data_IF_997175102757
#
_entry.id   IF_997175102757
#
_cell.length_a   1.000
_cell.length_b   1.000
_cell.length_c   1.000
_cell.angle_alpha   90.00
_cell.angle_beta   90.00
_cell.angle_gamma   90.00
#
_symmetry.space_group_name_H-M   'P 1'
#
loop_
_entity.id
_entity.type
_entity.pdbx_description
1 polymer ?
#
# COMPACT_ATOMS: atom_id res chain seq x y z
N UNK A 1 -2.72 -58.36 25.88
CA UNK A 1 -2.65 -58.59 24.64
C UNK A 1 -2.26 -57.18 24.15
N UNK A 2 -1.31 -56.93 23.38
CA UNK A 2 -0.59 -55.98 22.83
C UNK A 2 -0.51 -55.71 21.26
N UNK A 3 -1.04 -54.71 20.94
CA UNK A 3 -0.84 -54.27 19.58
C UNK A 3 -0.50 -52.92 19.85
N UNK A 4 0.54 -52.10 19.27
CA UNK A 4 0.89 -50.74 18.90
C UNK A 4 0.52 -49.92 18.25
N UNK A 5 0.06 -48.54 18.70
CA UNK A 5 -0.30 -47.40 17.72
C UNK A 5 0.38 -46.96 16.71
N UNK A 6 1.02 -47.20 15.83
CA UNK A 6 1.89 -46.25 15.30
C UNK A 6 1.44 -44.84 14.63
N UNK A 7 1.33 -43.99 14.80
CA UNK A 7 1.26 -42.63 14.48
C UNK A 7 1.20 -42.68 12.65
N UNK A 8 0.12 -42.67 12.36
CA UNK A 8 0.06 -42.13 10.47
C UNK A 8 0.08 -40.83 10.71
N UNK A 9 1.47 -39.95 9.95
CA UNK A 9 1.04 -38.86 9.51
C UNK A 9 -0.07 -37.94 8.84
N UNK A 10 -0.55 -36.90 9.41
CA UNK A 10 -1.64 -36.54 8.32
C UNK A 10 -1.02 -35.80 6.84
N UNK A 11 -1.52 -36.15 5.64
CA UNK A 11 -0.94 -35.60 4.57
C UNK A 11 -0.55 -34.60 4.45
N UNK A 12 0.34 -34.00 4.06
CA UNK A 12 0.88 -32.60 3.81
C UNK A 12 0.01 -32.46 2.31
N UNK A 13 -0.56 -31.15 2.63
CA UNK A 13 -1.54 -30.84 1.20
C UNK A 13 -0.27 -30.32 0.45
N UNK A 14 0.75 -29.50 0.92
CA UNK A 14 1.71 -28.55 0.38
C UNK A 14 2.77 -28.66 -0.80
N UNK A 15 2.91 -30.09 -0.73
CA UNK A 15 3.81 -30.38 -1.72
C UNK A 15 2.99 -31.58 -2.76
N UNK A 16 3.03 -30.97 -3.74
CA UNK A 16 2.35 -31.50 -5.12
C UNK A 16 3.47 -30.69 -6.06
N UNK A 17 4.10 -31.83 -6.74
CA UNK A 17 5.00 -31.60 -7.86
C UNK A 17 4.31 -31.74 -8.82
N UNK A 18 4.18 -30.59 -9.98
CA UNK A 18 3.54 -30.61 -10.85
C UNK A 18 4.21 -31.83 -11.73
N UNK A 19 3.51 -32.81 -12.07
CA UNK A 19 2.78 -33.26 -13.43
C UNK A 19 2.61 -34.77 -12.86
N UNK A 20 0.90 -35.06 -13.35
CA UNK A 20 0.55 -36.42 -13.63
C UNK A 20 -0.92 -36.39 -12.56
N UNK A 21 -2.22 -35.90 -13.92
CA UNK A 21 -4.03 -36.46 -14.01
C UNK A 21 -4.42 -35.70 -12.84
N UNK A 22 -5.33 -35.15 -13.07
CA UNK A 22 -6.12 -33.93 -12.78
C UNK A 22 -6.86 -35.05 -11.31
N UNK A 23 -6.96 -35.02 -9.92
CA UNK A 23 -7.75 -35.82 -9.17
C UNK A 23 -9.50 -35.46 -9.40
N UNK A 24 -10.30 -36.66 -9.62
CA UNK A 24 -11.35 -36.86 -9.96
C UNK A 24 -11.94 -36.77 -8.67
N UNK A 25 -12.81 -35.87 -8.32
CA UNK A 25 -13.58 -36.30 -7.05
C UNK A 25 -14.37 -37.40 -7.49
N UNK A 26 -14.41 -38.45 -6.89
CA UNK A 26 -15.54 -39.85 -6.94
C UNK A 26 -16.52 -39.72 -5.28
N UNK A 27 -17.39 -39.37 -5.58
CA UNK A 27 -18.93 -39.47 -4.58
C UNK A 27 -18.82 -41.15 -3.87
N UNK A 28 -18.63 -41.10 -2.62
CA UNK A 28 -18.71 -42.51 -1.84
C UNK A 28 -20.24 -42.58 -1.83
N UNK A 29 -19.98 -44.07 -1.64
CA UNK A 29 -21.15 -44.42 -1.00
C UNK A 29 -22.25 -43.54 -0.61
N UNK A 30 -23.64 -42.93 -0.40
CA UNK A 30 -24.33 -42.31 0.72
C UNK A 30 -24.59 -42.94 1.77
N UNK A 31 -24.06 -43.18 2.58
CA UNK A 31 -24.59 -43.75 4.19
C UNK A 31 -26.30 -44.10 4.08
N UNK A 32 -26.35 -45.34 4.67
CA UNK A 32 -28.21 -45.36 4.71
C UNK A 32 -28.60 -44.91 6.19
N UNK A 33 -28.96 -43.73 6.06
CA UNK A 33 -30.20 -43.78 7.21
C UNK A 33 -29.24 -42.39 8.05
N UNK A 34 -28.19 -41.27 7.71
CA UNK A 34 -27.91 -40.06 7.93
C UNK A 34 -29.40 -39.34 7.04
N UNK A 35 -29.73 -38.25 8.13
CA UNK A 35 -30.65 -37.07 7.25
C UNK A 35 -29.29 -36.20 7.24
N UNK A 36 -29.00 -35.86 5.96
CA UNK A 36 -28.54 -34.95 5.79
C UNK A 36 -29.33 -33.28 5.57
N UNK A 37 -28.84 -32.68 6.90
CA UNK A 37 -29.42 -31.17 6.40
C UNK A 37 -28.98 -30.60 5.53
N UNK A 38 -30.38 -30.27 4.32
CA UNK A 38 -30.32 -29.58 3.55
C UNK A 38 -30.55 -28.08 3.90
N UNK A 39 -29.59 -27.05 3.89
CA UNK A 39 -29.90 -25.78 4.04
C UNK A 39 -30.81 -25.35 2.44
N UNK A 40 -31.94 -24.83 2.32
CA UNK A 40 -31.61 -24.25 1.15
C UNK A 40 -31.40 -23.23 1.03
N UNK A 41 -30.44 -22.94 0.20
CA UNK A 41 -30.11 -21.41 0.31
C UNK A 41 -31.17 -20.54 -1.19
N UNK A 42 -31.84 -19.61 -0.55
CA UNK A 42 -32.92 -18.84 -0.89
C UNK A 42 -32.70 -18.41 -2.39
N UNK A 43 -33.79 -17.89 -2.86
CA UNK A 43 -33.70 -17.49 -4.38
C UNK A 43 -33.03 -16.41 -4.56
N UNK A 44 -33.11 -15.13 -3.29
CA UNK A 44 -32.61 -14.11 -3.05
C UNK A 44 -31.28 -14.25 -3.14
N UNK A 45 -30.63 -15.35 -2.15
CA UNK A 45 -29.49 -15.23 -1.98
C UNK A 45 -28.60 -16.26 -3.42
N UNK A 46 -28.99 -17.09 -3.94
CA UNK A 46 -28.89 -17.69 -5.10
C UNK A 46 -28.84 -16.29 -6.56
N UNK A 47 -29.27 -15.53 -6.50
CA UNK A 47 -29.28 -14.43 -7.18
C UNK A 47 -27.84 -13.69 -6.79
N UNK A 48 -28.01 -13.08 -5.43
CA UNK A 48 -26.28 -12.67 -5.20
C UNK A 48 -25.48 -13.50 -5.75
N UNK A 49 -24.99 -14.84 -5.46
CA UNK A 49 -24.12 -15.67 -5.78
C UNK A 49 -23.64 -15.85 -6.92
N UNK A 50 -25.01 -15.83 -7.98
CA UNK A 50 -25.05 -15.85 -9.54
C UNK A 50 -23.76 -14.75 -9.99
N UNK A 51 -24.06 -13.38 -9.52
CA UNK A 51 -22.96 -12.55 -10.03
C UNK A 51 -21.68 -12.13 -8.99
N UNK A 52 -21.62 -13.67 -8.34
CA UNK A 52 -19.86 -13.71 -7.82
C UNK A 52 -19.02 -15.11 -8.48
N UNK A 53 -19.42 -15.25 -9.83
CA UNK A 53 -18.69 -16.70 -10.37
C UNK A 53 -17.60 -16.25 -10.05
N UNK A 54 -16.23 -15.17 -10.43
CA UNK A 54 -15.07 -15.01 -9.68
C UNK A 54 -15.25 -13.65 -8.53
N UNK A 55 -14.89 -14.47 -7.04
CA UNK A 55 -14.19 -14.04 -6.06
C UNK A 55 -12.63 -13.12 -6.35
N UNK A 56 -12.51 -12.48 -8.06
CA UNK A 56 -11.95 -11.52 -8.22
C UNK A 56 -11.87 -10.07 -7.61
N UNK A 57 -11.30 -10.08 -6.89
CA UNK A 57 -11.31 -8.33 -6.26
C UNK A 57 -11.56 -7.66 -7.78
N UNK A 58 -12.31 -6.19 -7.38
CA UNK A 58 -12.28 -5.79 -9.00
C UNK A 58 -10.72 -5.28 -9.14
N UNK A 59 -10.34 -5.44 -10.32
CA UNK A 59 -8.90 -4.95 -11.05
C UNK A 59 -8.64 -3.34 -10.10
N UNK A 60 -7.70 -3.46 -9.45
CA UNK A 60 -7.18 -2.07 -8.40
C UNK A 60 -7.21 -1.87 -7.21
N UNK A 61 -8.18 -3.03 -6.29
CA UNK A 61 -8.56 -3.49 -5.25
C UNK A 61 -7.35 -3.83 -4.46
N UNK A 62 -6.33 -4.60 -5.16
CA UNK A 62 -5.06 -4.89 -4.38
C UNK A 62 -4.09 -3.69 -4.67
N UNK A 63 -3.95 -3.13 -5.34
CA UNK A 63 -2.58 -2.30 -6.04
C UNK A 63 -2.99 -0.98 -4.89
N UNK A 64 -4.48 -0.64 -4.60
CA UNK A 64 -4.67 0.63 -4.14
C UNK A 64 -4.29 0.42 -2.19
N UNK A 65 -4.56 -0.62 -1.51
CA UNK A 65 -4.48 -1.06 -0.87
C UNK A 65 -2.99 -1.50 0.04
N UNK A 66 -1.75 -1.66 -1.05
CA UNK A 66 -0.93 -1.93 -0.95
C UNK A 66 0.15 -0.04 -1.01
N UNK A 67 -0.46 0.42 -1.67
CA UNK A 67 0.67 1.92 -1.99
C UNK A 67 -0.17 2.56 -0.63
N UNK A 68 -1.37 2.07 -0.26
CA UNK A 68 -1.70 3.23 1.42
C UNK A 68 -1.13 2.04 2.36
N UNK A 69 -0.16 0.97 2.31
CA UNK A 69 0.32 0.95 3.34
C UNK A 69 2.44 1.69 3.65
N UNK A 70 2.61 2.26 2.39
CA UNK A 70 3.83 3.03 2.66
C UNK A 70 3.57 4.29 3.28
N UNK A 71 2.48 4.87 3.12
CA UNK A 71 2.73 6.18 3.48
C UNK A 71 2.19 6.56 5.48
N UNK A 72 1.80 7.42 5.42
CA UNK A 72 1.04 7.74 7.02
C UNK A 72 -0.16 8.39 6.95
N UNK A 73 -0.64 8.55 8.36
CA UNK A 73 -2.28 8.76 8.29
C UNK A 73 -2.48 9.94 7.55
N UNK A 74 -1.79 10.68 7.28
CA UNK A 74 -1.84 12.61 7.06
C UNK A 74 -2.01 12.19 5.12
N UNK A 75 -1.39 11.98 4.76
CA UNK A 75 -1.06 11.17 3.28
C UNK A 75 -2.48 10.78 3.16
N UNK A 76 -2.55 9.52 3.82
CA UNK A 76 -3.89 8.47 3.00
C UNK A 76 -4.88 9.02 3.54
N UNK A 77 -5.21 10.15 4.75
CA UNK A 77 -6.57 10.65 4.79
C UNK A 77 -6.67 11.88 3.63
N UNK A 78 -6.01 12.66 3.38
CA UNK A 78 -5.34 13.79 2.00
C UNK A 78 -6.08 12.93 1.16
N UNK A 79 -5.30 11.82 0.74
CA UNK A 79 -6.03 10.98 -0.60
C UNK A 79 -7.31 10.85 -1.20
N UNK A 80 -7.55 10.20 0.68
CA UNK A 80 -8.93 9.06 0.30
C UNK A 80 -10.20 10.63 0.24
N UNK A 81 -9.48 12.05 1.19
CA UNK A 81 -11.17 13.26 0.86
C UNK A 81 -10.96 13.69 -0.38
N UNK A 82 -9.57 13.97 -1.12
CA UNK A 82 -9.32 14.40 -2.50
C UNK A 82 -9.82 13.39 -3.71
N UNK A 83 -10.05 12.36 -3.42
CA UNK A 83 -10.10 11.29 -4.46
C UNK A 83 -12.29 10.97 -4.62
N UNK A 84 -12.37 11.55 -2.99
CA UNK A 84 -13.65 11.48 -2.66
C UNK A 84 -15.03 12.02 -3.99
N UNK A 85 -16.11 11.11 -4.40
CA UNK A 85 -16.90 11.31 -5.96
C UNK A 85 -15.67 11.92 -7.09
N UNK A 86 -14.45 11.72 -7.03
CA UNK A 86 -13.76 11.72 -8.61
C UNK A 86 -14.08 10.72 -9.23
N UNK A 87 -14.16 10.77 -10.32
CA UNK A 87 -14.38 9.42 -11.61
C UNK A 87 -13.21 8.28 -11.38
N UNK A 88 -13.43 7.02 -11.45
CA UNK A 88 -12.41 5.98 -11.21
C UNK A 88 -11.05 6.41 -11.93
N UNK A 89 -11.20 6.63 -13.21
CA UNK A 89 -10.01 6.83 -13.88
C UNK A 89 -9.33 8.06 -13.11
N UNK A 90 -9.71 8.98 -12.80
CA UNK A 90 -9.25 9.74 -11.92
C UNK A 90 -8.08 9.38 -10.65
N UNK A 91 -8.92 8.42 -10.10
CA UNK A 91 -8.44 7.51 -8.80
C UNK A 91 -7.40 6.65 -9.46
N UNK A 92 -7.30 6.05 -10.78
CA UNK A 92 -6.63 5.28 -11.41
C UNK A 92 -5.33 5.94 -11.84
N UNK A 93 -5.37 6.95 -12.19
CA UNK A 93 -4.71 7.96 -12.88
C UNK A 93 -3.77 8.87 -11.67
N UNK A 94 -4.24 8.96 -10.00
CA UNK A 94 -3.31 9.19 -9.23
C UNK A 94 -2.52 7.68 -8.68
N UNK A 95 -3.40 6.38 -8.49
CA UNK A 95 -2.49 5.46 -8.00
C UNK A 95 -1.50 4.86 -9.10
N UNK A 96 -1.89 5.08 -10.48
CA UNK A 96 -1.01 5.04 -11.07
C UNK A 96 0.39 5.96 -11.09
N UNK A 97 0.22 7.09 -11.14
CA UNK A 97 1.35 7.78 -10.57
C UNK A 97 2.05 7.65 -9.01
N UNK A 98 1.08 7.34 -8.39
CA UNK A 98 2.24 6.71 -6.88
C UNK A 98 2.78 6.22 -7.13
N UNK A 99 2.31 4.43 -8.17
CA UNK A 99 3.31 3.26 -8.01
C UNK A 99 4.05 3.38 -9.57
N UNK A 100 4.04 4.28 -10.21
CA UNK A 100 5.07 4.09 -11.45
C UNK A 100 5.96 5.10 -11.86
N UNK A 101 5.39 6.44 -11.36
CA UNK A 101 6.18 7.40 -10.71
C UNK A 101 7.11 7.78 -9.49
N UNK A 102 6.63 7.66 -8.56
CA UNK A 102 7.70 8.01 -7.09
C UNK A 102 7.83 6.88 -6.51
N UNK A 103 6.98 5.49 -6.49
CA UNK A 103 6.98 4.45 -5.92
C UNK A 103 7.66 3.22 -6.99
N UNK A 104 8.49 3.45 -8.21
CA UNK A 104 7.88 2.46 -9.09
C UNK A 104 8.57 1.20 -8.81
N UNK A 105 8.84 -0.05 -9.51
CA UNK A 105 8.85 -1.12 -9.21
C UNK A 105 10.55 -0.90 -9.43
N UNK A 106 11.31 -2.21 -8.67
CA UNK A 106 13.13 -2.37 -9.38
C UNK A 106 12.79 -2.10 -10.70
N UNK A 107 12.49 -2.95 -11.67
CA UNK A 107 12.59 -1.97 -13.01
C UNK A 107 13.38 -0.84 -13.39
N UNK A 108 13.46 0.35 -12.29
CA UNK A 108 13.90 1.36 -12.46
C UNK A 108 15.56 1.55 -11.61
N UNK A 109 16.47 1.19 -12.28
CA UNK A 109 17.96 1.05 -11.00
C UNK A 109 18.55 2.19 -11.52
N UNK A 110 18.22 2.76 -11.95
CA UNK A 110 19.08 4.34 -12.91
C UNK A 110 18.40 5.76 -12.30
N UNK A 111 19.92 6.64 -10.96
CA UNK A 111 19.03 7.16 -10.30
C UNK A 111 18.32 8.69 -11.19
N UNK A 112 18.61 8.82 -12.04
CA UNK A 112 18.64 9.78 -12.60
C UNK A 112 17.41 9.58 -13.44
N UNK A 113 17.30 8.39 -14.04
CA UNK A 113 15.69 7.77 -14.57
C UNK A 113 14.80 7.75 -13.62
N UNK A 114 14.87 7.50 -12.26
CA UNK A 114 14.52 8.06 -11.44
C UNK A 114 13.92 8.91 -11.23
N UNK A 115 14.90 9.58 -10.75
CA UNK A 115 14.59 11.43 -10.99
C UNK A 115 13.74 11.74 -11.62
N UNK A 116 14.12 11.27 -13.16
CA UNK A 116 13.12 12.19 -14.33
C UNK A 116 11.40 11.63 -13.92
N UNK A 117 11.11 10.22 -14.10
CA UNK A 117 10.20 9.74 -13.63
C UNK A 117 9.20 10.27 -12.05
N UNK A 118 10.00 10.76 -10.95
CA UNK A 118 9.25 11.36 -10.21
C UNK A 118 9.22 13.00 -10.58
N UNK A 119 9.63 13.23 -11.04
CA UNK A 119 9.42 14.65 -11.97
C UNK A 119 8.73 14.83 -13.09
N UNK A 120 8.45 13.84 -13.61
CA UNK A 120 7.68 13.90 -14.86
C UNK A 120 6.29 13.71 -13.71
N UNK A 121 6.12 12.73 -12.64
CA UNK A 121 4.71 12.74 -11.72
C UNK A 121 4.38 14.02 -11.25
N UNK A 122 5.31 14.58 -10.92
CA UNK A 122 4.92 15.78 -10.43
C UNK A 122 4.17 16.97 -11.40
N UNK A 123 4.66 16.60 -12.84
CA UNK A 123 4.03 17.11 -13.83
C UNK A 123 2.37 16.74 -13.91
N UNK A 124 2.47 15.20 -14.10
CA UNK A 124 1.11 15.00 -14.37
C UNK A 124 0.53 15.01 -12.95
N UNK A 125 0.75 15.19 -11.81
CA UNK A 125 0.02 15.56 -10.29
C UNK A 125 -0.80 16.72 -11.11
N UNK A 126 0.06 17.79 -11.45
CA UNK A 126 -0.15 19.29 -11.57
C UNK A 126 -1.20 19.10 -12.74
N UNK A 127 -1.01 18.68 -13.71
CA UNK A 127 -2.27 18.05 -15.03
C UNK A 127 -3.26 17.60 -14.49
N UNK A 128 -3.46 16.91 -13.36
CA UNK A 128 -4.66 16.11 -12.96
C UNK A 128 -5.16 17.32 -11.60
N UNK A 129 -4.50 18.01 -11.20
CA UNK A 129 -4.84 19.33 -10.29
C UNK A 129 -5.71 20.24 -10.88
N UNK A 130 -5.32 20.69 -12.17
CA UNK A 130 -5.55 21.48 -12.98
C UNK A 130 -6.76 21.25 -13.69
N UNK A 131 -7.48 20.49 -13.77
CA UNK A 131 -8.02 19.82 -14.90
C UNK A 131 -9.51 18.96 -14.08
N UNK A 132 -8.86 18.44 -12.92
CA UNK A 132 -9.90 17.80 -12.24
C UNK A 132 -10.46 18.07 -10.55
N UNK A 133 -9.87 18.98 -10.23
CA UNK A 133 -9.97 19.05 -9.18
C UNK A 133 -10.58 21.09 -9.08
N UNK A 134 -10.93 21.15 -8.09
CA UNK A 134 -11.26 22.64 -7.83
C UNK A 134 -9.65 23.52 -6.78
N UNK A 135 -9.88 24.60 -6.99
CA UNK A 135 -8.45 25.36 -6.80
C UNK A 135 -8.31 25.12 -5.76
N UNK A 136 -9.00 25.21 -4.21
CA UNK A 136 -8.92 24.05 -2.97
C UNK A 136 -8.27 23.25 -2.85
N UNK A 137 -8.73 22.47 -3.88
CA UNK A 137 -8.42 20.71 -3.53
C UNK A 137 -7.13 20.58 -4.21
N UNK A 138 -6.84 21.10 -5.71
CA UNK A 138 -5.79 21.14 -6.12
C UNK A 138 -4.15 21.69 -5.46
N UNK A 139 -4.77 22.80 -4.51
CA UNK A 139 -3.50 23.17 -3.66
C UNK A 139 -3.00 22.12 -2.49
N UNK A 140 -4.62 21.47 -1.69
CA UNK A 140 -3.83 20.34 -1.01
C UNK A 140 -3.37 19.13 -1.68
N UNK A 141 -4.15 19.13 -2.94
CA UNK A 141 -3.34 17.79 -3.76
C UNK A 141 -2.08 17.89 -4.03
N UNK A 142 -1.54 18.89 -5.01
CA UNK A 142 -0.18 19.18 -4.90
C UNK A 142 0.83 19.29 -3.48
N UNK A 143 0.09 19.68 -2.62
CA UNK A 143 0.78 19.62 -0.96
C UNK A 143 1.01 17.83 -0.82
N UNK A 144 0.18 17.22 -1.08
CA UNK A 144 -0.03 15.41 -0.91
C UNK A 144 1.26 14.91 -1.72
N UNK A 145 0.65 15.48 -3.01
CA UNK A 145 2.08 14.77 -4.20
C UNK A 145 3.29 15.36 -3.81
N UNK A 146 3.47 16.52 -3.16
CA UNK A 146 5.63 17.10 -2.94
C UNK A 146 5.91 15.93 -1.81
N UNK A 147 4.47 15.79 -0.93
CA UNK A 147 5.01 14.98 0.81
C UNK A 147 5.14 13.32 -0.37
N UNK A 148 4.47 12.49 -0.80
CA UNK A 148 4.84 11.37 -1.29
C UNK A 148 6.03 11.49 -2.51
N UNK A 149 6.30 12.69 -2.96
CA UNK A 149 7.62 12.80 -3.65
C UNK A 149 8.80 12.94 -2.90
N UNK A 150 8.64 13.43 -1.72
CA UNK A 150 9.90 13.78 -0.86
C UNK A 150 9.81 12.41 -0.22
N UNK A 151 8.65 11.90 0.34
CA UNK A 151 9.03 10.08 0.49
C UNK A 151 9.77 9.38 -0.29
N UNK A 152 9.57 9.54 -1.63
CA UNK A 152 9.96 8.73 -2.34
C UNK A 152 11.64 9.20 -2.39
N UNK A 153 12.12 10.38 -2.38
CA UNK A 153 13.53 10.55 -2.18
C UNK A 153 14.43 9.78 -1.22
N UNK A 154 13.60 9.53 0.05
CA UNK A 154 13.87 8.53 1.28
C UNK A 154 14.39 7.04 0.99
N UNK A 155 14.72 6.88 -0.65
CA UNK A 155 14.78 5.65 -1.20
C UNK A 155 16.33 4.97 -0.90
N UNK A 156 16.55 3.98 0.00
CA UNK A 156 17.70 3.45 -0.35
C UNK A 156 17.41 1.95 -0.96
N UNK A 157 18.81 1.37 -1.32
CA UNK A 157 19.36 0.45 -2.24
C UNK A 157 20.05 -0.52 -1.50
N UNK A 158 19.77 -1.58 -1.24
CA UNK A 158 20.89 -2.22 -0.79
C UNK A 158 21.54 -2.89 -1.61
N UNK A 159 23.13 -2.65 -1.62
CA UNK A 159 24.16 -3.06 -2.25
C UNK A 159 24.51 -4.48 -2.92
N UNK A 160 24.09 -5.41 -1.80
CA UNK A 160 24.37 -6.91 -1.99
C UNK A 160 22.59 -7.39 -2.61
N UNK A 161 21.59 -6.56 -1.99
CA UNK A 161 20.39 -7.62 -2.28
C UNK A 161 19.78 -7.05 -3.43
N UNK A 162 20.12 -5.65 -4.21
CA UNK A 162 19.29 -5.00 -4.85
C UNK A 162 18.24 -4.52 -4.47
N UNK A 163 17.85 -4.39 -3.58
CA UNK A 163 16.16 -4.62 -2.94
C UNK A 163 16.10 -3.14 -2.02
N UNK A 164 14.71 -2.15 -2.71
CA UNK A 164 14.92 -0.80 -2.46
C UNK A 164 13.94 -0.92 -0.91
N UNK A 165 14.31 0.39 -0.13
CA UNK A 165 13.95 0.62 0.66
C UNK A 165 13.37 1.94 1.01
N UNK A 166 12.55 2.36 1.68
CA UNK A 166 12.34 3.44 2.60
C UNK A 166 12.59 4.07 3.87
N UNK A 167 12.57 5.36 4.27
CA UNK A 167 12.51 5.52 5.57
C UNK A 167 10.87 5.05 6.03
N UNK A 168 11.07 4.20 7.49
CA UNK A 168 9.48 4.09 7.74
C UNK A 168 8.84 4.99 8.55
N UNK A 169 7.82 5.72 8.21
CA UNK A 169 6.79 6.97 8.48
C UNK A 169 5.98 6.93 9.84
N UNK A 170 5.89 7.50 10.77
CA UNK A 170 5.30 7.12 11.75
C UNK A 170 4.10 6.91 11.44
N UNK A 171 3.31 6.51 12.24
CA UNK A 171 1.34 6.36 11.72
C UNK A 171 0.82 6.57 12.88
N UNK A 172 -0.47 7.27 13.27
CA UNK A 172 -1.08 7.29 14.10
C UNK A 172 -2.55 6.83 13.76
N UNK A 173 -3.59 6.43 14.60
CA UNK A 173 -4.77 6.05 14.32
C UNK A 173 -5.12 6.82 13.56
N UNK A 174 -6.21 7.33 12.73
CA UNK A 174 -7.32 8.61 12.11
C UNK A 174 -8.07 9.04 13.53
N UNK A 175 -7.98 10.33 13.64
CA UNK A 175 -8.61 11.04 14.32
C UNK A 175 -7.79 11.22 15.83
N UNK A 176 -6.55 10.43 16.13
CA UNK A 176 -5.47 10.45 16.89
C UNK A 176 -4.69 11.86 17.07
N UNK A 177 -4.73 12.34 18.40
CA UNK A 177 -3.88 13.97 18.30
C UNK A 177 -2.81 13.65 17.81
N UNK A 178 -2.20 14.99 17.86
CA UNK A 178 -0.96 15.16 17.40
C UNK A 178 0.12 14.82 18.35
N UNK A 179 -0.10 14.69 19.30
CA UNK A 179 1.14 14.15 20.32
C UNK A 179 0.89 12.77 20.97
N UNK A 180 0.26 11.96 19.69
CA UNK A 180 -0.02 10.30 19.61
C UNK A 180 1.27 9.67 19.90
N UNK A 181 1.54 9.12 20.97
CA UNK A 181 2.62 7.36 20.99
C UNK A 181 1.95 6.49 20.64
N UNK A 182 2.77 6.28 19.40
CA UNK A 182 2.92 4.66 18.86
C UNK A 182 3.34 3.65 19.65
N UNK A 183 2.64 2.78 20.86
CA UNK A 183 3.12 1.84 21.71
C UNK A 183 3.57 0.89 21.08
N UNK A 184 2.85 0.49 19.89
CA UNK A 184 3.69 -0.89 19.42
C UNK A 184 4.87 -0.46 18.76
N UNK A 185 5.37 0.44 18.17
CA UNK A 185 6.52 1.08 17.71
C UNK A 185 7.37 0.53 18.99
N UNK A 186 7.23 1.41 19.88
CA UNK A 186 8.33 1.63 20.91
C UNK A 186 8.19 0.75 21.66
N UNK A 187 7.07 -0.58 21.72
CA UNK A 187 7.64 -1.35 22.12
C UNK A 187 8.85 -2.26 21.34
N UNK A 188 8.02 -2.51 19.99
CA UNK A 188 9.20 -2.82 19.02
C UNK A 188 11.03 -2.76 19.31
N UNK A 189 11.12 -1.40 19.37
CA UNK A 189 12.15 -0.44 19.41
C UNK A 189 12.59 -1.30 20.63
N UNK A 190 12.01 -0.50 22.07
CA UNK A 190 12.69 -0.83 23.47
C UNK A 190 12.51 -2.20 24.21
N UNK A 191 11.89 -2.93 24.00
CA UNK A 191 10.93 -3.89 24.46
C UNK A 191 10.71 -5.08 23.40
N UNK A 192 11.14 -5.57 22.37
CA UNK A 192 11.00 -6.56 21.43
C UNK A 192 10.72 -8.02 22.15
N UNK A 193 10.61 -8.12 23.83
CA UNK A 193 10.14 -9.40 23.83
C UNK A 193 8.15 -8.89 24.32
N UNK A 194 7.88 -7.63 24.97
CA UNK A 194 6.83 -7.33 25.15
C UNK A 194 6.47 -7.08 24.23
N UNK A 195 6.95 -7.03 22.82
CA UNK A 195 6.01 -6.93 21.60
C UNK A 195 5.55 -8.32 20.95
N UNK A 196 6.63 -8.92 21.26
CA UNK A 196 6.08 -10.68 20.78
C UNK A 196 4.92 -11.47 21.84
N UNK A 197 4.69 -10.70 22.60
CA UNK A 197 4.33 -11.46 23.80
C UNK A 197 2.65 -10.63 23.57
N UNK A 198 2.89 -9.65 23.11
CA UNK A 198 1.55 -8.81 22.92
C UNK A 198 1.15 -9.19 21.63
N UNK A 199 1.99 -9.50 20.18
CA UNK A 199 1.56 -9.83 18.87
C UNK A 199 1.23 -11.45 19.32
N UNK A 200 1.41 -12.41 20.09
CA UNK A 200 0.93 -13.50 20.39
C UNK A 200 -0.36 -13.76 21.25
N UNK A 201 -0.62 -12.73 22.09
CA UNK A 201 -2.27 -12.62 22.66
C UNK A 201 -2.74 -12.02 21.74
N UNK A 202 -2.77 -10.86 20.66
CA UNK A 202 -3.40 -10.64 19.61
C UNK A 202 -3.94 -11.47 18.85
N UNK A 203 -3.00 -12.68 18.30
CA UNK A 203 -2.87 -13.61 17.74
C UNK A 203 -4.01 -14.70 18.21
N UNK A 204 -3.74 -14.73 19.60
CA UNK A 204 -4.88 -15.76 20.10
C UNK A 204 -6.15 -15.45 19.77
N UNK A 205 -6.68 -13.67 20.19
CA UNK A 205 -7.76 -13.27 20.42
C UNK A 205 -8.29 -13.51 18.77
N UNK A 206 -8.04 -13.02 17.86
CA UNK A 206 -8.00 -13.07 16.31
C UNK A 206 -8.48 -15.16 16.00
N UNK A 207 -7.99 -15.80 16.36
CA UNK A 207 -7.70 -17.25 16.17
C UNK A 207 -9.37 -17.78 17.03
N UNK A 208 -10.30 -16.65 17.77
CA UNK A 208 -11.30 -17.51 18.81
C UNK A 208 -10.62 -17.69 20.42
N UNK A 209 -9.49 -17.18 20.83
CA UNK A 209 -8.98 -17.36 22.07
C UNK A 209 -9.31 -16.11 22.80
N UNK A 210 -8.62 -16.28 24.21
CA UNK A 210 -9.25 -14.97 25.28
C UNK A 210 -8.41 -13.82 24.81
N UNK A 211 -6.96 -14.17 24.04
CA UNK A 211 -5.76 -12.92 24.22
C UNK A 211 -5.75 -12.21 25.55
N UNK A 212 -5.76 -13.15 26.57
CA UNK A 212 -5.63 -13.56 27.60
C UNK A 212 -3.81 -12.80 27.83
N UNK A 213 -3.63 -11.98 28.80
CA UNK A 213 -2.50 -10.99 28.89
C UNK A 213 -1.95 -9.88 28.63
N UNK A 214 -2.65 -9.07 27.26
CA UNK A 214 -2.55 -8.17 26.41
C UNK A 214 -2.66 -6.82 26.99
N UNK A 215 -3.83 -6.43 27.94
CA UNK A 215 -3.59 -5.48 29.37
C UNK A 215 -2.79 -5.34 29.73
N UNK A 216 -2.31 -6.75 30.29
CA UNK A 216 -0.99 -6.42 31.32
C UNK A 216 0.72 -6.28 31.05
N UNK A 217 0.19 -6.59 29.46
CA UNK A 217 1.47 -6.31 28.71
C UNK A 217 2.06 -4.87 28.63
N UNK A 218 0.73 -4.26 28.35
CA UNK A 218 0.65 -2.88 28.46
C UNK A 218 0.67 -1.85 29.11
N UNK A 219 0.26 -2.48 30.53
CA UNK A 219 0.58 -1.54 31.88
C UNK A 219 2.06 -2.11 31.95
N UNK A 220 2.53 -2.47 32.34
CA UNK A 220 3.68 -3.50 32.38
C UNK A 220 4.96 -2.40 31.22
N UNK A 221 4.68 -2.11 29.83
CA UNK A 221 5.39 -1.54 29.54
C UNK A 221 4.71 -0.07 29.66
N UNK A 222 3.94 0.29 29.76
CA UNK A 222 3.39 2.02 30.08
C UNK A 222 4.29 2.23 31.28
N UNK A 223 4.65 1.41 32.63
CA UNK A 223 5.67 1.64 33.71
C UNK A 223 7.08 1.79 33.49
N UNK A 224 7.41 0.48 32.37
CA UNK A 224 8.80 0.98 31.56
C UNK A 224 8.95 2.74 31.07
N UNK A 225 7.87 2.86 30.21
CA UNK A 225 8.04 4.14 29.87
C UNK A 225 8.08 5.29 30.35
N UNK A 226 6.96 5.34 31.85
CA UNK A 226 7.27 6.24 32.94
C UNK A 226 9.02 5.99 33.38
N UNK A 227 9.22 5.43 33.46
CA UNK A 227 11.25 5.19 33.89
C UNK A 227 11.97 5.13 32.72
N UNK A 228 12.17 5.38 31.33
CA UNK A 228 12.49 6.00 30.11
C UNK A 228 11.89 7.13 29.97
N UNK A 229 11.86 8.24 30.11
CA UNK A 229 10.91 9.60 29.34
C UNK A 229 12.13 9.72 28.24
N UNK A 230 13.70 9.63 27.52
CA UNK A 230 14.33 9.20 26.88
C UNK A 230 13.35 8.64 25.33
N UNK A 231 12.68 7.16 25.79
CA UNK A 231 12.32 6.60 24.85
C UNK A 231 11.18 7.47 23.92
N UNK A 232 9.90 7.96 24.79
CA UNK A 232 9.51 9.26 24.54
C UNK A 232 10.00 10.33 23.17
N UNK A 233 10.75 11.12 23.67
CA UNK A 233 11.41 12.06 23.17
C UNK A 233 12.28 11.80 22.27
N UNK A 234 12.66 10.50 21.67
CA UNK A 234 13.53 10.05 20.88
C UNK A 234 12.30 9.87 19.58
N UNK A 235 11.48 9.36 20.14
CA UNK A 235 10.72 9.04 19.48
C UNK A 235 9.83 10.30 18.63
N UNK A 236 9.46 11.44 19.50
CA UNK A 236 8.89 12.48 18.99
C UNK A 236 10.10 13.55 18.26
N UNK A 237 10.96 13.05 18.34
CA UNK A 237 12.48 13.59 17.48
C UNK A 237 12.12 12.50 16.02
N UNK A 238 11.38 11.37 16.27
CA UNK A 238 12.00 10.68 14.53
C UNK A 238 10.78 11.07 13.99
N UNK A 239 9.59 11.64 14.62
CA UNK A 239 7.83 12.27 14.11
C UNK A 239 8.52 13.35 13.31
N UNK A 240 9.15 14.13 14.28
CA UNK A 240 9.43 15.51 14.02
C UNK A 240 10.49 15.74 12.56
N UNK A 241 11.27 14.52 12.80
CA UNK A 241 12.17 14.71 11.21
C UNK A 241 11.84 13.97 10.78
N UNK A 242 10.50 12.84 10.36
CA UNK A 242 10.02 12.47 9.36
C UNK A 242 9.02 13.62 8.75
N UNK A 243 8.46 14.23 9.43
CA UNK A 243 7.42 15.21 8.66
C UNK A 243 8.45 16.61 8.44
N UNK A 244 9.61 16.62 9.01
CA UNK A 244 10.32 17.65 8.57
C UNK A 244 10.78 17.74 7.06
N UNK A 245 10.86 16.77 7.34
CA UNK A 245 11.59 15.72 5.44
C UNK A 245 10.39 16.15 4.33
N UNK A 246 8.82 15.36 5.25
CA UNK A 246 7.75 15.43 4.48
C UNK A 246 7.32 17.00 4.01
N UNK A 247 7.25 17.86 4.47
CA UNK A 247 7.17 19.11 4.30
C UNK A 247 8.42 19.98 3.83
N UNK A 248 9.32 20.16 3.98
CA UNK A 248 10.52 21.10 3.52
C UNK A 248 11.24 20.45 2.27
N UNK A 249 10.86 19.28 1.87
CA UNK A 249 11.57 18.39 0.55
C UNK A 249 11.87 19.72 -0.55
N UNK A 250 12.68 20.12 -1.23
CA UNK A 250 13.12 20.58 -2.39
C UNK A 250 13.33 19.42 -3.72
N UNK A 251 12.47 19.82 -4.19
CA UNK A 251 12.29 18.62 -5.38
C UNK A 251 12.19 19.38 -7.09
N UNK A 252 13.28 19.55 -7.20
CA UNK A 252 13.53 20.48 -8.78
C UNK A 252 13.33 19.54 -9.67
N UNK A 253 12.02 20.14 -10.65
CA UNK A 253 11.46 19.19 -11.41
C UNK A 253 12.05 19.79 -13.18
N UNK A 254 12.64 19.14 -13.69
CA UNK A 254 12.87 19.69 -15.30
C UNK A 254 11.68 19.91 -16.34
N UNK A 255 10.67 19.14 -16.12
CA UNK A 255 9.16 19.15 -16.30
C UNK A 255 8.24 20.16 -15.83
N UNK A 256 9.01 20.49 -14.69
CA UNK A 256 7.80 21.88 -14.30
C UNK A 256 7.40 22.52 -15.35
N UNK A 257 6.04 23.59 -15.52
CA UNK A 257 5.28 24.60 -16.26
C UNK A 257 5.55 23.61 -17.68
N UNK A 258 4.79 22.45 -17.65
CA UNK A 258 4.55 21.99 -18.77
C UNK A 258 2.85 22.12 -18.68
N UNK A 259 2.45 22.26 -20.05
CA UNK A 259 0.97 22.89 -20.15
C UNK A 259 -0.25 22.18 -20.45
N UNK A 260 -1.06 22.91 -18.84
CA UNK A 260 -1.79 21.52 -18.36
C UNK A 260 -3.17 21.86 -18.65
N UNK A 261 -3.15 23.00 -19.84
CA UNK A 261 -4.50 23.74 -20.57
C UNK A 261 -5.43 22.20 -21.21
N UNK A 262 -4.71 21.32 -21.97
CA UNK A 262 -5.78 19.84 -21.98
C UNK A 262 -4.68 18.81 -22.54
N UNK A 263 -5.25 17.56 -21.90
CA UNK A 263 -4.45 16.29 -22.07
C UNK A 263 -3.39 16.59 -23.62
N UNK A 264 -4.17 17.14 -24.74
CA UNK A 264 -2.91 17.01 -26.06
C UNK A 264 -2.19 18.20 -25.93
N UNK A 265 -2.21 19.20 -24.98
CA UNK A 265 -1.37 20.01 -25.19
C UNK A 265 -0.31 19.50 -24.32
N UNK A 266 -0.82 19.27 -23.05
CA UNK A 266 0.01 18.29 -21.83
C UNK A 266 0.62 17.34 -22.52
N UNK A 267 0.33 16.69 -23.22
CA UNK A 267 1.46 14.98 -23.50
C UNK A 267 2.71 15.55 -24.60
N UNK A 268 1.74 17.14 -25.70
CA UNK A 268 3.07 17.38 -26.66
C UNK A 268 3.60 18.17 -26.19
N UNK A 269 3.49 19.12 -24.61
CA UNK A 269 4.92 19.58 -24.45
C UNK A 269 5.57 18.50 -23.48
N UNK A 270 5.49 18.01 -23.22
CA UNK A 270 6.00 16.95 -22.16
C UNK A 270 6.75 16.27 -23.19
N UNK A 271 6.30 15.65 -23.85
CA UNK A 271 7.17 14.70 -25.34
C UNK A 271 8.04 15.91 -25.29
N UNK A 272 7.75 16.89 -26.25
CA UNK A 272 9.12 18.12 -26.01
C UNK A 272 9.90 18.17 -25.17
N UNK A 273 9.71 18.37 -24.06
CA UNK A 273 10.88 18.53 -22.82
C UNK A 273 11.68 17.03 -22.56
N UNK A 274 11.13 15.73 -23.12
CA UNK A 274 11.49 14.72 -22.65
C UNK A 274 12.45 14.95 -24.20
N UNK A 275 12.30 15.03 -24.78
CA UNK A 275 13.71 15.17 -25.97
C UNK A 275 14.51 15.76 -25.89
N UNK A 276 14.63 16.89 -24.80
CA UNK A 276 15.51 17.44 -24.29
C UNK A 276 16.31 17.28 -23.48
N UNK A 277 15.68 16.60 -22.79
CA UNK A 277 16.51 15.81 -21.15
C UNK A 277 17.88 15.07 -22.10
N UNK A 278 18.78 14.94 -21.03
CA UNK A 278 19.91 14.41 -21.25
C UNK A 278 20.07 13.04 -20.26
N UNK A 279 19.07 12.15 -21.42
CA UNK A 279 19.03 10.81 -21.32
C UNK A 279 19.62 9.67 -22.28
N UNK A 280 20.29 8.50 -22.41
CA UNK A 280 20.32 7.71 -23.37
C UNK A 280 19.07 6.79 -23.91
N UNK A 281 18.43 6.16 -23.01
CA UNK A 281 17.32 5.90 -23.27
C UNK A 281 16.34 6.87 -22.54
N UNK A 282 14.82 7.38 -24.02
CA UNK A 282 14.18 8.23 -23.14
C UNK A 282 12.39 7.63 -23.28
N UNK A 283 12.63 6.06 -23.66
CA UNK A 283 11.38 5.58 -23.76
C UNK A 283 10.50 5.32 -22.31
N UNK A 284 11.57 5.14 -21.45
CA UNK A 284 10.75 4.77 -19.80
C UNK A 284 9.79 5.95 -19.90
N UNK A 285 10.11 7.29 -19.95
CA UNK A 285 9.49 8.63 -19.76
C UNK A 285 8.29 8.79 -20.79
N UNK A 286 7.71 8.39 -22.23
CA UNK A 286 7.47 8.08 -22.95
C UNK A 286 6.20 6.97 -22.63
N UNK A 287 6.59 5.80 -22.70
CA UNK A 287 6.17 4.99 -22.28
C UNK A 287 5.06 5.62 -20.54
N UNK A 288 5.39 5.52 -19.70
CA UNK A 288 5.29 6.31 -18.71
C UNK A 288 3.79 6.84 -19.19
N UNK A 289 3.86 8.29 -19.54
CA UNK A 289 2.92 9.48 -20.22
C UNK A 289 2.10 8.67 -20.96
N UNK A 290 2.32 7.58 -21.80
CA UNK A 290 1.60 7.26 -22.79
C UNK A 290 0.50 6.18 -21.70
N UNK A 291 1.24 5.52 -20.73
CA UNK A 291 0.04 4.87 -20.03
C UNK A 291 -0.98 6.32 -19.10
N UNK A 292 -0.28 6.79 -18.69
CA UNK A 292 -1.07 8.14 -17.87
C UNK A 292 -1.69 8.61 -18.81
N UNK A 293 -1.72 8.87 -20.03
CA UNK A 293 -2.99 9.43 -21.15
C UNK A 293 -3.97 8.23 -21.02
N UNK A 294 -3.70 7.26 -21.46
CA UNK A 294 -4.51 5.73 -21.96
C UNK A 294 -5.83 6.06 -20.29
N UNK A 295 -5.36 6.13 -19.02
CA UNK A 295 -6.16 6.10 -18.19
C UNK A 295 -7.02 7.23 -18.06
N UNK A 296 -6.98 8.21 -18.46
CA UNK A 296 -7.59 9.73 -18.38
C UNK A 296 -8.34 10.02 -19.43
N UNK A 297 -7.92 9.06 -21.09
CA UNK A 297 -8.69 9.10 -22.47
C UNK A 297 -10.11 7.77 -21.74
N UNK A 298 -10.11 7.70 -20.85
CA UNK A 298 -11.20 7.04 -20.34
C UNK A 298 -12.29 7.23 -19.53
N UNK A 299 -11.84 8.66 -19.28
CA UNK A 299 -12.40 9.17 -18.00
C UNK A 299 -13.50 10.69 -18.53
N UNK A 300 -13.42 10.08 -20.14
CA UNK A 300 -14.40 10.98 -21.23
C UNK A 300 -15.77 10.49 -20.97
#
# INVERSE_FOLDING_TARGET
>A
MRIEGGAAALPNLYRDTRDAGAPKLEYGPAIPGLKHDSVEISEASRRLAEGISTRELPPGVVQDRYLRRMFNSEIDGSLNRLLEGKSPEVEQAVNFLISSNFVPDESVSDEGERAALLESGLSQAKFIADNYMTESEAADFMTTMNKIAAYAKTRTVDPETGKASYIELPRRPEGAPGDYIDIDYLMKKYDPEAAKQAAASLKDASSGGSGSGFAKILMDFQRKLANHPEWTREYRGEVQRANDLLNNAKIDNRFAGADTSSLDAFLQDMNGKFRDASFESKDFLTKNLESFSRILDNAK
#
